data_IF_232504849533
#
_entry.id   IF_232504849533
#
_cell.length_a   1.000
_cell.length_b   1.000
_cell.length_c   1.000
_cell.angle_alpha   90.00
_cell.angle_beta   90.00
_cell.angle_gamma   90.00
#
_symmetry.space_group_name_H-M   'P 1'
#
loop_
_entity.id
_entity.type
_entity.pdbx_description
1 polymer ?
#
# COMPACT_ATOMS: atom_id res chain seq x y z
N UNK A 1 -4.66 47.32 53.97
CA UNK A 1 -4.90 47.60 52.73
C UNK A 1 -3.95 47.06 51.74
N UNK A 2 -3.45 45.36 51.69
CA UNK A 2 -2.42 45.06 51.11
C UNK A 2 -2.82 43.26 50.62
N UNK A 3 -3.61 43.28 50.45
CA UNK A 3 -4.72 41.82 49.98
C UNK A 3 -4.87 41.50 48.54
N UNK A 4 -5.34 42.74 47.56
CA UNK A 4 -5.69 42.44 46.25
C UNK A 4 -3.77 42.06 45.59
N UNK A 5 -3.22 42.53 45.99
CA UNK A 5 -2.04 42.15 45.37
C UNK A 5 -1.52 40.98 45.88
N UNK A 6 -1.13 40.26 46.67
CA UNK A 6 -1.12 38.83 46.88
C UNK A 6 -2.13 38.09 46.42
N UNK A 7 -3.00 38.71 46.58
CA UNK A 7 -4.33 37.42 45.29
C UNK A 7 -3.52 37.27 44.05
N UNK A 8 -3.41 38.55 43.20
CA UNK A 8 -2.75 38.85 42.22
C UNK A 8 -1.38 38.12 41.89
N UNK A 9 -0.75 38.26 42.85
CA UNK A 9 0.45 37.50 42.97
C UNK A 9 0.33 36.48 42.63
N UNK A 10 -0.30 35.73 43.50
CA UNK A 10 -0.56 34.06 43.34
C UNK A 10 -1.31 33.40 42.74
N UNK A 11 -2.40 34.29 42.11
CA UNK A 11 -2.64 33.78 40.38
C UNK A 11 -2.19 33.87 39.47
N UNK A 12 -0.86 34.50 39.68
CA UNK A 12 0.12 34.66 38.53
C UNK A 12 1.08 33.94 38.50
N UNK A 13 1.03 33.26 39.60
CA UNK A 13 2.23 32.30 39.88
C UNK A 13 1.29 30.87 39.89
N UNK A 14 0.36 30.57 40.13
CA UNK A 14 -0.53 29.62 39.40
C UNK A 14 -0.53 29.48 37.88
N UNK A 15 -0.97 30.67 37.43
CA UNK A 15 -0.97 30.63 35.55
C UNK A 15 0.00 30.19 35.25
N UNK A 16 1.73 30.42 35.77
CA UNK A 16 2.95 29.88 35.40
C UNK A 16 2.64 28.76 36.58
N UNK A 17 2.33 27.89 36.50
CA UNK A 17 2.00 26.66 37.03
C UNK A 17 1.89 25.60 36.37
N UNK A 18 0.70 26.14 36.01
CA UNK A 18 -0.29 25.45 35.03
C UNK A 18 0.14 25.98 33.30
N UNK A 19 0.95 26.95 32.75
CA UNK A 19 1.51 27.09 31.64
C UNK A 19 2.15 25.58 31.81
N UNK A 20 1.86 24.68 30.86
CA UNK A 20 2.09 23.82 30.84
C UNK A 20 2.50 23.85 28.99
N UNK A 21 3.83 23.51 29.20
CA UNK A 21 4.38 24.00 27.74
C UNK A 21 3.63 22.87 26.55
N UNK A 22 2.29 23.42 25.95
CA UNK A 22 2.12 22.58 24.76
C UNK A 22 3.48 22.81 23.90
N UNK A 23 3.89 21.86 24.54
CA UNK A 23 5.25 21.44 23.17
C UNK A 23 4.03 21.10 22.09
N UNK A 24 3.90 22.03 21.12
CA UNK A 24 3.74 21.64 19.86
C UNK A 24 4.49 19.83 19.57
N UNK A 25 3.28 19.02 19.41
CA UNK A 25 3.97 17.66 18.90
C UNK A 25 4.86 18.02 17.44
N UNK A 26 6.11 18.82 17.29
CA UNK A 26 6.94 19.26 16.49
C UNK A 26 7.06 17.82 15.82
N UNK A 27 6.22 16.73 14.76
CA UNK A 27 6.89 15.77 14.25
C UNK A 27 8.33 16.45 13.80
N UNK A 28 8.92 15.15 13.39
CA UNK A 28 10.12 14.73 13.05
C UNK A 28 10.83 13.87 12.11
N UNK A 29 11.23 14.93 11.18
CA UNK A 29 11.21 13.63 9.83
C UNK A 29 12.88 12.61 10.62
N UNK A 30 12.59 11.57 10.35
CA UNK A 30 14.25 10.64 10.34
C UNK A 30 14.21 9.59 9.00
N UNK A 31 15.13 10.08 8.35
CA UNK A 31 16.08 8.77 7.57
C UNK A 31 16.29 7.51 8.03
N UNK A 32 14.87 6.89 7.58
CA UNK A 32 14.86 5.34 8.07
C UNK A 32 16.22 4.60 6.91
N UNK A 33 16.18 4.65 5.72
CA UNK A 33 16.76 3.62 4.45
C UNK A 33 17.37 4.71 3.75
N UNK A 34 17.89 5.21 3.29
CA UNK A 34 19.17 5.43 2.21
C UNK A 34 17.71 5.44 0.96
N UNK A 35 17.97 4.25 0.75
CA UNK A 35 16.69 3.43 -0.56
C UNK A 35 16.57 2.10 -0.03
N UNK A 36 15.55 1.72 -0.14
CA UNK A 36 14.94 -0.01 -0.68
C UNK A 36 14.98 -0.20 -1.95
N UNK A 37 15.93 0.35 -3.18
CA UNK A 37 15.79 -0.32 -4.49
C UNK A 37 14.90 -0.03 -5.17
N UNK A 38 13.57 0.63 -5.10
CA UNK A 38 12.46 0.76 -5.39
C UNK A 38 11.95 2.24 -5.59
N UNK A 39 11.02 1.99 -6.60
CA UNK A 39 10.19 4.08 -5.81
C UNK A 39 8.41 2.86 -5.72
N UNK A 40 8.30 3.92 -4.10
CA UNK A 40 7.14 3.13 -3.39
C UNK A 40 5.80 4.02 -4.60
N UNK A 41 5.95 3.76 -5.17
CA UNK A 41 4.40 3.94 -6.34
C UNK A 41 3.01 3.61 -5.54
N UNK A 42 2.93 2.28 -5.19
CA UNK A 42 2.30 1.98 -3.93
C UNK A 42 2.74 1.69 -2.30
N UNK A 43 2.28 2.21 -1.73
CA UNK A 43 2.14 1.29 -0.38
C UNK A 43 1.29 0.88 0.39
N UNK A 44 1.43 -0.04 1.49
CA UNK A 44 0.12 -0.53 2.05
C UNK A 44 1.02 -0.76 3.53
N UNK A 45 0.53 -0.29 5.05
CA UNK A 45 1.12 -0.45 6.20
C UNK A 45 0.06 -1.91 6.21
N UNK A 46 0.75 -2.91 7.00
CA UNK A 46 -0.19 -4.34 7.43
C UNK A 46 -0.41 -4.29 8.61
N UNK A 47 -1.17 -5.23 9.17
CA UNK A 47 -1.34 -5.51 10.75
C UNK A 47 -0.27 -5.67 11.65
N UNK A 48 0.79 -6.45 10.58
CA UNK A 48 2.05 -6.99 11.73
C UNK A 48 3.25 -5.86 11.82
N UNK A 49 2.86 -4.43 11.59
CA UNK A 49 4.44 -3.50 11.07
C UNK A 49 4.87 -3.85 10.33
N UNK A 50 4.93 -4.51 9.13
CA UNK A 50 5.18 -4.61 7.75
C UNK A 50 4.91 -3.23 6.75
N UNK A 51 5.62 -2.79 6.09
CA UNK A 51 5.05 -1.95 4.97
C UNK A 51 5.47 -2.72 3.79
N UNK A 52 4.34 -2.96 2.96
CA UNK A 52 4.53 -3.64 1.52
C UNK A 52 4.59 -2.55 0.57
N UNK A 53 5.63 -2.23 -0.35
CA UNK A 53 5.80 -1.35 -1.04
C UNK A 53 6.07 -1.86 -2.47
N UNK A 54 5.47 -1.44 -3.81
CA UNK A 54 6.11 -1.66 -4.96
C UNK A 54 6.00 -0.65 -6.29
N UNK A 55 6.29 -1.03 -7.19
CA UNK A 55 6.93 -0.40 -8.17
C UNK A 55 6.11 -0.93 -9.54
N UNK A 56 5.89 -0.45 -10.60
CA UNK A 56 5.46 -0.67 -12.30
C UNK A 56 6.93 -1.52 -13.01
N UNK A 57 6.48 -2.82 -13.66
CA UNK A 57 7.75 -3.86 -14.05
C UNK A 57 8.13 -3.29 -15.25
N UNK A 58 7.07 -1.98 -15.70
CA UNK A 58 7.24 -2.09 -17.51
C UNK A 58 8.57 -0.74 -17.82
N UNK A 59 9.43 -0.44 -16.68
CA UNK A 59 10.58 0.91 -17.10
C UNK A 59 11.70 0.78 -16.80
N UNK A 60 12.16 -0.89 -16.87
CA UNK A 60 13.52 -1.08 -16.89
C UNK A 60 13.69 -1.82 -15.66
N UNK A 61 14.70 -2.01 -15.02
CA UNK A 61 15.39 -2.51 -14.02
C UNK A 61 15.25 -1.84 -12.57
N UNK A 62 14.79 -2.06 -11.68
CA UNK A 62 15.10 -1.40 -10.39
C UNK A 62 16.10 -1.55 -9.48
N UNK A 63 16.75 -0.81 -8.77
CA UNK A 63 17.89 -0.98 -7.86
C UNK A 63 18.14 -1.90 -6.92
N UNK A 64 17.32 -3.16 -7.05
CA UNK A 64 17.76 -4.19 -6.01
C UNK A 64 17.37 -5.55 -6.82
N UNK A 65 17.90 -6.72 -6.80
CA UNK A 65 18.44 -7.68 -6.83
C UNK A 65 17.44 -8.67 -6.43
N UNK A 66 16.69 -9.24 -6.75
CA UNK A 66 16.15 -10.62 -6.73
C UNK A 66 16.85 -12.12 -5.93
N UNK A 67 16.50 -12.25 -4.62
CA UNK A 67 17.15 -13.49 -4.28
C UNK A 67 17.60 -14.79 -4.71
N UNK A 68 18.70 -15.32 -4.93
CA UNK A 68 19.17 -16.30 -5.44
C UNK A 68 18.84 -16.46 -6.74
N UNK A 69 19.34 -15.68 -7.63
CA UNK A 69 19.75 -15.68 -8.97
C UNK A 69 17.98 -15.60 -9.96
N UNK A 70 17.16 -15.35 -8.77
CA UNK A 70 15.64 -15.37 -9.38
C UNK A 70 15.38 -14.25 -10.61
N UNK A 71 14.12 -14.64 -11.57
CA UNK A 71 14.32 -14.15 -12.42
C UNK A 71 12.55 -13.85 -12.78
N UNK A 72 12.32 -12.48 -12.81
CA UNK A 72 10.63 -12.83 -13.23
C UNK A 72 11.15 -12.55 -15.03
N UNK A 73 10.17 -13.47 -15.48
CA UNK A 73 10.09 -13.82 -16.97
C UNK A 73 8.81 -13.34 -17.79
N UNK A 74 8.25 -12.93 -18.49
CA UNK A 74 7.36 -12.20 -19.28
C UNK A 74 7.62 -11.70 -20.50
N UNK A 75 6.84 -12.75 -21.39
CA UNK A 75 7.19 -12.00 -22.76
C UNK A 75 6.42 -11.18 -23.19
N UNK A 76 5.34 -10.53 -22.78
CA UNK A 76 4.62 -9.69 -22.60
C UNK A 76 4.90 -7.88 -21.93
N UNK A 77 5.93 -8.18 -21.12
CA UNK A 77 6.38 -7.19 -20.37
C UNK A 77 7.25 -6.16 -21.45
N UNK A 78 6.93 -4.79 -21.55
CA UNK A 78 6.97 -3.89 -22.58
C UNK A 78 8.17 -3.12 -22.75
N UNK A 79 9.05 -3.52 -21.42
CA UNK A 79 10.60 -2.68 -21.12
C UNK A 79 11.69 -4.03 -21.03
N UNK A 80 11.50 -5.03 -20.01
CA UNK A 80 12.17 -5.98 -20.05
C UNK A 80 11.85 -7.62 -19.90
N UNK A 81 11.80 -8.57 -21.57
CA UNK A 81 11.61 -9.87 -21.21
C UNK A 81 11.83 -10.46 -19.99
N UNK A 82 13.14 -10.70 -19.71
CA UNK A 82 13.43 -11.17 -18.40
C UNK A 82 14.28 -10.35 -17.60
N UNK A 83 13.98 -10.03 -16.12
CA UNK A 83 14.07 -9.64 -15.34
C UNK A 83 14.64 -10.10 -13.63
N UNK A 84 15.88 -9.61 -13.41
CA UNK A 84 15.97 -10.51 -12.21
C UNK A 84 16.54 -9.13 -11.24
N UNK A 85 15.66 -8.07 -11.23
CA UNK A 85 15.40 -6.89 -10.23
C UNK A 85 14.10 -7.02 -9.42
N UNK A 86 13.87 -6.42 -8.39
CA UNK A 86 12.38 -6.72 -7.54
C UNK A 86 11.83 -5.31 -8.04
N UNK A 87 10.76 -5.44 -8.19
CA UNK A 87 10.08 -4.11 -8.22
C UNK A 87 8.98 -4.42 -6.88
N UNK A 88 8.80 -5.02 -6.05
CA UNK A 88 8.12 -5.13 -4.87
C UNK A 88 9.30 -5.62 -3.70
N UNK A 89 9.09 -4.79 -2.28
CA UNK A 89 9.37 -5.30 -1.00
C UNK A 89 8.55 -5.19 0.21
N UNK A 90 8.73 -6.11 1.01
CA UNK A 90 8.31 -6.20 2.05
C UNK A 90 9.35 -4.97 3.22
N UNK A 91 8.79 -3.99 3.91
CA UNK A 91 9.19 -3.28 4.70
C UNK A 91 9.09 -3.59 6.32
N UNK A 92 10.11 -4.19 6.67
CA UNK A 92 9.42 -4.49 8.89
C UNK A 92 10.21 -2.97 9.13
N UNK A 93 9.16 -1.88 9.93
CA UNK A 93 9.20 -1.52 10.57
C UNK A 93 10.24 -1.18 11.46
N UNK A 94 9.97 -2.32 12.68
CA UNK A 94 10.96 -2.55 14.01
C UNK A 94 12.08 -2.80 13.07
N UNK A 95 12.32 -4.24 12.91
CA UNK A 95 14.14 -4.31 12.19
C UNK A 95 14.68 -2.97 11.17
N UNK A 96 13.76 -1.69 10.70
CA UNK A 96 13.97 -1.24 9.96
C UNK A 96 15.46 -1.81 8.61
N UNK A 97 14.63 -3.12 8.41
CA UNK A 97 15.12 -3.68 7.43
C UNK A 97 14.12 -4.21 6.25
N UNK A 98 14.09 -4.09 5.19
CA UNK A 98 13.53 -4.90 3.61
C UNK A 98 13.67 -6.09 3.12
N UNK A 99 12.74 -6.56 2.44
CA UNK A 99 13.19 -7.76 1.38
C UNK A 99 12.87 -7.43 0.48
N UNK A 100 13.49 -7.87 -0.60
CA UNK A 100 12.65 -8.39 -2.19
C UNK A 100 11.45 -9.54 -1.92
N UNK A 101 10.37 -9.06 -3.05
CA UNK A 101 9.08 -9.70 -3.12
C UNK A 101 9.17 -9.76 -5.00
N UNK A 102 8.76 -10.76 -5.30
CA UNK A 102 8.32 -10.75 -6.75
C UNK A 102 7.23 -10.32 -7.01
N UNK A 103 6.85 -9.68 -7.47
CA UNK A 103 5.52 -9.10 -8.35
C UNK A 103 5.78 -9.60 -10.01
N UNK A 104 5.11 -10.53 -10.72
CA UNK A 104 5.23 -11.23 -11.98
C UNK A 104 4.77 -10.14 -12.94
N UNK A 105 3.37 -9.61 -13.02
CA UNK A 105 3.01 -8.80 -13.62
C UNK A 105 2.28 -7.50 -13.53
N UNK A 106 2.44 -6.40 -14.54
CA UNK A 106 2.54 -5.08 -13.92
C UNK A 106 1.38 -4.51 -13.36
N UNK A 107 1.59 -3.70 -12.05
CA UNK A 107 1.10 -3.32 -11.10
C UNK A 107 0.44 -1.67 -11.07
N UNK A 108 1.14 -0.78 -12.69
CA UNK A 108 0.88 0.40 -12.79
C UNK A 108 -0.48 0.71 -12.66
N UNK A 109 -0.82 2.01 -11.80
CA UNK A 109 -2.21 2.55 -12.37
C UNK A 109 -3.24 1.23 -11.28
N UNK A 110 -3.01 0.28 -10.91
CA UNK A 110 -3.65 -0.53 -10.01
C UNK A 110 -4.32 0.09 -8.81
N UNK A 111 -5.00 -0.84 -7.75
CA UNK A 111 -5.93 -0.55 -6.71
C UNK A 111 -5.63 -1.88 -6.02
N UNK A 112 -6.19 -1.57 -4.40
CA UNK A 112 -5.84 -2.86 -3.72
C UNK A 112 -6.40 -2.24 -2.02
N UNK A 113 -6.96 -3.27 -1.43
CA UNK A 113 -7.22 -2.78 -0.12
C UNK A 113 -6.81 -4.14 1.29
N UNK A 114 -6.88 -3.78 2.37
CA UNK A 114 -6.71 -5.00 3.56
C UNK A 114 -7.59 -5.70 3.21
N UNK A 115 -7.40 -6.99 3.80
CA UNK A 115 -9.19 -7.86 3.97
C UNK A 115 -9.24 -7.84 5.10
N UNK A 116 -10.50 -8.41 5.76
CA UNK A 116 -10.34 -8.77 7.28
C UNK A 116 -9.68 -9.88 7.35
N UNK A 117 -9.04 -10.79 7.07
CA UNK A 117 -8.37 -12.01 7.53
C UNK A 117 -6.72 -11.56 7.57
N UNK A 118 -6.26 -10.04 7.07
CA UNK A 118 -5.16 -9.19 7.03
C UNK A 118 -4.26 -9.42 5.76
N UNK A 119 -4.89 -10.09 4.78
CA UNK A 119 -4.42 -9.75 3.38
C UNK A 119 -4.44 -8.48 2.59
N UNK A 120 -3.55 -8.42 1.63
CA UNK A 120 -3.35 -7.21 0.67
C UNK A 120 -3.88 -7.53 -0.47
N UNK A 121 -4.82 -7.64 -0.56
CA UNK A 121 -5.51 -7.87 -2.14
C UNK A 121 -5.39 -6.78 -2.89
N UNK A 122 -4.53 -6.64 -4.11
CA UNK A 122 -4.09 -5.60 -5.10
C UNK A 122 -4.76 -6.41 -6.38
N UNK A 123 -5.76 -5.10 -7.21
CA UNK A 123 -6.24 -5.70 -8.11
C UNK A 123 -5.70 -4.97 -9.70
N UNK A 124 -6.15 -5.20 -10.58
CA UNK A 124 -5.68 -4.46 -12.16
C UNK A 124 -3.74 -4.38 -12.34
N UNK A 125 -4.21 -3.23 -13.03
CA UNK A 125 -2.63 -2.85 -13.13
C UNK A 125 -2.68 -3.20 -14.89
N UNK A 126 -1.01 -2.70 -15.94
CA UNK A 126 -1.28 -2.24 -17.24
C UNK A 126 -1.27 -3.51 -17.83
N UNK A 127 -1.65 -3.49 -18.84
CA UNK A 127 -0.58 -4.92 -19.87
C UNK A 127 -1.37 -5.90 -19.45
N UNK A 128 -0.73 -7.22 -19.17
CA UNK A 128 -0.67 -8.39 -18.47
C UNK A 128 -1.38 -8.68 -17.13
N UNK A 129 -1.08 -7.53 -16.23
CA UNK A 129 -1.59 -6.68 -14.89
C UNK A 129 -3.38 -6.45 -15.09
N UNK A 130 -4.01 -6.06 -16.20
CA UNK A 130 -4.92 -5.63 -16.58
C UNK A 130 -6.04 -5.63 -15.25
N UNK A 131 -6.22 -7.54 -15.21
CA UNK A 131 -7.23 -8.14 -15.06
C UNK A 131 -6.48 -9.17 -13.91
N UNK A 132 -5.86 -8.79 -13.13
CA UNK A 132 -4.90 -9.62 -12.31
C UNK A 132 -5.20 -9.52 -10.80
N UNK A 133 -5.59 -10.43 -9.69
CA UNK A 133 -5.75 -10.13 -8.51
C UNK A 133 -4.14 -10.68 -8.03
N UNK A 134 -3.84 -9.76 -6.94
CA UNK A 134 -2.74 -10.15 -6.62
C UNK A 134 -2.83 -10.33 -4.81
N UNK A 135 -2.42 -11.12 -3.91
CA UNK A 135 -2.60 -11.37 -2.92
C UNK A 135 -1.33 -11.62 -2.09
N UNK A 136 -1.09 -10.92 -1.15
CA UNK A 136 -0.46 -11.19 -0.47
C UNK A 136 -0.73 -11.11 1.26
N UNK A 137 -0.54 -12.63 1.64
CA UNK A 137 -0.39 -13.11 2.91
C UNK A 137 0.78 -12.85 3.78
N UNK A 138 0.98 -12.04 4.96
CA UNK A 138 1.87 -11.69 5.55
C UNK A 138 2.64 -13.06 6.11
N UNK A 139 3.94 -13.44 6.00
CA UNK A 139 4.83 -14.57 6.75
C UNK A 139 5.97 -14.36 6.46
N UNK A 140 6.97 -14.97 7.20
CA UNK A 140 8.61 -15.10 6.84
C UNK A 140 9.03 -15.13 5.26
N UNK A 141 8.60 -16.10 4.59
CA UNK A 141 9.01 -16.34 3.50
C UNK A 141 8.16 -16.31 1.76
N UNK A 142 6.90 -16.04 2.42
CA UNK A 142 6.00 -15.96 1.47
C UNK A 142 6.47 -14.76 0.38
N UNK A 143 5.65 -14.66 -0.92
CA UNK A 143 5.79 -14.01 -2.00
C UNK A 143 4.36 -13.53 -2.26
N UNK A 144 4.12 -12.77 -3.18
CA UNK A 144 3.00 -12.69 -4.07
C UNK A 144 2.50 -13.33 -4.82
N UNK A 145 0.79 -13.82 -4.45
CA UNK A 145 0.15 -14.93 -4.86
C UNK A 145 -0.98 -14.18 -6.44
N UNK A 146 -0.37 -14.73 -7.81
CA UNK A 146 -1.01 -13.64 -8.60
C UNK A 146 -2.01 -14.82 -9.77
N UNK A 147 -2.95 -14.01 -9.30
CA UNK A 147 -4.80 -15.33 -10.09
C UNK A 147 -4.96 -14.68 -11.47
N UNK A 148 -4.10 -15.25 -12.47
CA UNK A 148 -4.68 -14.67 -13.99
C UNK A 148 -6.18 -14.54 -14.19
N UNK A 149 -6.65 -13.91 -14.84
CA UNK A 149 -8.05 -13.39 -15.40
C UNK A 149 -8.75 -13.44 -13.97
N UNK A 150 -8.60 -12.85 -12.49
CA UNK A 150 -9.26 -12.87 -11.48
C UNK A 150 -10.41 -11.81 -11.61
N UNK A 151 -9.84 -10.47 -12.29
CA UNK A 151 -11.00 -9.95 -12.67
C UNK A 151 -11.93 -9.70 -13.40
N UNK A 152 -12.90 -9.90 -13.70
CA UNK A 152 -14.04 -10.33 -14.52
C UNK A 152 -14.42 -8.83 -15.91
N UNK A 153 -13.32 -7.98 -15.69
CA UNK A 153 -13.12 -6.54 -16.19
C UNK A 153 -11.88 -6.51 -16.11
N UNK A 154 -11.60 -5.12 -16.96
CA UNK A 154 -9.88 -4.68 -17.28
C UNK A 154 -10.24 -3.62 -16.24
N UNK A 155 -9.29 -3.25 -15.04
CA UNK A 155 -9.42 -2.50 -14.01
C UNK A 155 -8.05 -1.56 -14.29
N UNK A 156 -7.78 -0.20 -14.44
CA UNK A 156 -7.28 0.80 -14.55
C UNK A 156 -7.43 2.07 -13.99
N UNK A 157 -6.30 3.07 -12.66
CA UNK A 157 -6.90 3.92 -11.95
C UNK A 157 -8.65 3.16 -11.13
N UNK A 158 -8.22 1.81 -10.68
CA UNK A 158 -9.44 1.33 -10.02
C UNK A 158 -9.64 1.77 -8.46
N UNK A 159 -10.37 1.75 -7.84
CA UNK A 159 -10.31 2.17 -6.11
C UNK A 159 -10.95 0.60 -5.76
N UNK A 160 -10.62 0.56 -4.78
CA UNK A 160 -10.90 -0.68 -4.06
C UNK A 160 -11.56 -0.22 -2.48
N UNK A 161 -12.63 -0.85 -2.07
CA UNK A 161 -13.52 -0.41 -1.01
C UNK A 161 -13.93 -1.61 -0.49
N UNK A 162 -13.58 -1.89 1.05
CA UNK A 162 -13.87 -3.32 2.03
C UNK A 162 -15.49 -2.78 2.56
N UNK A 163 -15.89 -3.95 2.17
CA UNK A 163 -16.78 -3.50 2.69
C UNK A 163 -17.41 -4.28 3.94
N UNK A 164 -18.55 -4.64 4.88
CA UNK A 164 -18.81 -4.84 6.48
C UNK A 164 -18.88 -6.22 6.20
N UNK A 165 -19.23 -6.88 4.89
CA UNK A 165 -19.30 -8.62 5.22
C UNK A 165 -18.34 -8.95 4.71
N UNK A 166 -17.12 -8.59 4.50
CA UNK A 166 -15.83 -8.77 4.53
C UNK A 166 -15.74 -9.02 2.54
N UNK A 167 -16.30 -8.42 2.11
CA UNK A 167 -16.27 -8.68 0.60
C UNK A 167 -15.57 -6.90 -0.05
N UNK A 168 -15.28 -7.15 -0.89
CA UNK A 168 -14.61 -6.24 -1.86
C UNK A 168 -15.28 -5.33 -3.21
N UNK A 169 -15.30 -4.15 -3.08
CA UNK A 169 -15.90 -3.34 -4.39
C UNK A 169 -14.90 -2.93 -5.27
N UNK A 170 -14.74 -3.13 -6.16
CA UNK A 170 -13.32 -2.29 -7.40
C UNK A 170 -14.21 -1.23 -8.54
N UNK A 171 -14.32 -0.01 -8.18
CA UNK A 171 -14.59 0.74 -9.10
C UNK A 171 -13.32 1.51 -9.75
N UNK A 172 -13.99 1.87 -10.65
CA UNK A 172 -12.93 3.04 -11.62
C UNK A 172 -13.76 3.77 -12.07
N UNK A 173 -13.13 5.23 -11.74
CA UNK A 173 -13.76 6.44 -12.83
C UNK A 173 -13.68 6.52 -13.98
N UNK A 174 -14.47 5.97 -14.89
CA UNK A 174 -14.52 6.86 -16.17
C UNK A 174 -15.34 7.76 -16.30
N UNK A 175 -14.54 8.94 -16.39
CA UNK A 175 -14.68 10.59 -16.54
C UNK A 175 -15.18 10.38 -18.32
N UNK A 176 -16.90 9.95 -18.08
CA UNK A 176 -17.76 10.10 -19.23
C UNK A 176 -19.09 10.17 -18.37
N UNK A 177 -19.12 10.92 -17.82
CA UNK A 177 -20.90 11.30 -17.41
C UNK A 177 -21.76 11.08 -18.65
N UNK A 178 -22.15 9.97 -18.45
CA UNK A 178 -23.64 9.34 -18.93
C UNK A 178 -23.84 8.56 -18.00
N UNK A 179 -25.23 8.44 -17.86
CA UNK A 179 -25.88 8.15 -16.71
C UNK A 179 -26.04 6.58 -17.24
N UNK A 180 -25.16 5.78 -16.77
CA UNK A 180 -25.45 4.40 -17.50
C UNK A 180 -24.65 3.27 -16.81
N UNK A 181 -24.91 2.67 -15.93
CA UNK A 181 -24.27 1.23 -14.65
C UNK A 181 -23.02 1.53 -14.45
N UNK A 182 -23.29 1.65 -13.33
CA UNK A 182 -22.03 1.01 -12.24
C UNK A 182 -21.64 -0.29 -12.26
N UNK A 183 -20.97 -1.12 -13.19
CA UNK A 183 -20.52 -2.42 -13.43
C UNK A 183 -19.81 -2.69 -12.31
N UNK A 184 -20.49 -2.51 -11.08
CA UNK A 184 -19.85 -2.60 -9.79
C UNK A 184 -19.66 -4.61 -10.14
N UNK A 185 -18.03 -4.50 -9.43
CA UNK A 185 -17.77 -5.96 -9.38
C UNK A 185 -17.55 -6.64 -7.86
N UNK A 186 -18.11 -7.30 -7.44
CA UNK A 186 -17.49 -7.72 -5.89
C UNK A 186 -17.13 -8.80 -5.82
N UNK A 187 -15.86 -9.20 -4.99
CA UNK A 187 -15.17 -9.79 -4.92
C UNK A 187 -15.22 -10.49 -3.88
N UNK A 188 -15.92 -12.01 -3.72
CA UNK A 188 -15.78 -12.57 -2.34
C UNK A 188 -14.66 -13.49 -2.24
N UNK A 189 -14.34 -12.99 -0.99
CA UNK A 189 -12.78 -13.70 -0.71
C UNK A 189 -12.84 -15.35 -0.68
N UNK A 190 -14.39 -15.86 0.31
CA UNK A 190 -14.27 -16.92 0.59
C UNK A 190 -14.12 -17.94 -0.58
N UNK A 191 -14.69 -17.36 -1.78
CA UNK A 191 -15.08 -18.62 -2.89
C UNK A 191 -13.58 -18.36 -3.66
N UNK A 192 -13.01 -16.86 -3.37
CA UNK A 192 -12.41 -16.69 -4.96
C UNK A 192 -13.18 -16.43 -6.02
N UNK A 193 -14.35 -16.00 -5.96
CA UNK A 193 -15.34 -15.49 -7.03
C UNK A 193 -15.50 -14.01 -6.93
N UNK A 194 -15.86 -13.53 -8.42
CA UNK A 194 -16.89 -12.05 -8.83
C UNK A 194 -18.23 -12.47 -9.06
N UNK A 195 -18.86 -11.78 -8.49
CA UNK A 195 -20.31 -11.72 -8.41
C UNK A 195 -20.14 -10.45 -9.21
#
# INVERSE_FOLDING_TARGET
MSTPTFIFSFLLLLQLLFASLTAAADGSWQLLQKSIGISAMHMQLLRNDRVIMFDRTDFGPSNLSLPGGKCRNDPTDTALKVDCTAHSVEYDVLANKFRALTVQTDVWCSSGSIMPDGNLVQTGGFNDGERRVRVFSPCRTCDWNEIPNGLAAKRWYASNHLLPDGRQIVETEKTKLLLLKLNLIIYNVNEHTFI
#
